data_IF_951964934621
#
_entry.id   IF_951964934621
#
_cell.length_a   1.000
_cell.length_b   1.000
_cell.length_c   1.000
_cell.angle_alpha   90.00
_cell.angle_beta   90.00
_cell.angle_gamma   90.00
#
_symmetry.space_group_name_H-M   'P 1'
#
loop_
_entity.id
_entity.type
_entity.pdbx_description
1 polymer ?
#
# COMPACT_ATOMS: atom_id res chain seq x y z
N UNK A 1 23.54 9.80 -0.31
CA UNK A 1 22.87 8.72 0.15
C UNK A 1 21.96 8.31 -1.00
N UNK A 2 22.19 7.09 -0.83
CA UNK A 2 21.62 5.84 -2.27
C UNK A 2 20.84 5.29 -0.95
N UNK A 3 19.21 5.48 -1.42
CA UNK A 3 18.20 4.48 -0.93
C UNK A 3 17.00 5.39 -1.00
N UNK A 4 15.96 4.82 -0.16
CA UNK A 4 14.71 5.38 0.39
C UNK A 4 15.00 6.77 1.20
N UNK A 5 16.30 7.05 1.68
CA UNK A 5 17.05 8.34 2.55
C UNK A 5 16.50 9.47 1.59
N UNK A 6 16.72 9.72 0.36
CA UNK A 6 16.33 10.55 -0.31
C UNK A 6 15.07 11.12 -1.11
N UNK A 7 14.08 10.17 -0.36
CA UNK A 7 12.65 10.40 -1.29
C UNK A 7 12.50 11.75 -0.06
N UNK A 8 11.79 12.17 -0.32
CA UNK A 8 11.09 13.48 0.74
C UNK A 8 9.89 13.31 0.62
N UNK A 9 8.87 13.30 1.84
CA UNK A 9 7.49 13.03 1.81
C UNK A 9 6.79 14.24 1.10
N UNK A 10 6.48 14.03 0.30
CA UNK A 10 5.24 15.06 0.10
C UNK A 10 3.88 15.32 0.17
N UNK A 11 3.08 16.49 0.26
CA UNK A 11 1.37 16.77 0.66
C UNK A 11 1.02 15.15 0.50
N UNK A 12 -0.13 15.13 1.32
CA UNK A 12 -1.07 13.61 1.06
C UNK A 12 -1.93 13.96 -0.05
N UNK A 13 -1.78 12.67 -1.21
CA UNK A 13 -2.65 12.65 -2.15
C UNK A 13 -3.75 12.12 -2.12
N UNK A 14 -5.02 12.65 -2.68
CA UNK A 14 -6.68 12.07 -2.48
C UNK A 14 -6.63 10.85 -2.59
N UNK A 15 -5.86 10.57 -3.78
CA UNK A 15 -5.93 9.21 -4.96
C UNK A 15 -5.75 8.05 -4.16
N UNK A 16 -6.94 7.34 -4.63
CA UNK A 16 -6.56 5.58 -3.44
C UNK A 16 -6.09 4.37 -4.71
N UNK A 17 -6.29 3.68 -3.80
CA UNK A 17 -5.65 2.19 -4.29
C UNK A 17 -6.52 1.99 -5.96
N UNK A 18 -7.59 2.09 -5.65
CA UNK A 18 -9.02 1.71 -6.64
C UNK A 18 -7.55 2.84 -7.99
N UNK A 19 -8.02 4.08 -8.01
CA UNK A 19 -7.47 4.71 -9.18
C UNK A 19 -6.13 4.52 -9.56
N UNK A 20 -5.08 4.06 -8.93
CA UNK A 20 -4.00 3.23 -9.33
C UNK A 20 -4.06 2.27 -9.49
N UNK A 21 -5.21 1.30 -9.66
CA UNK A 21 -5.08 0.08 -10.13
C UNK A 21 -5.68 0.21 -11.67
N UNK A 22 -6.78 1.72 -12.00
CA UNK A 22 -7.08 1.84 -12.56
C UNK A 22 -6.28 2.33 -14.04
N UNK A 23 -5.25 3.24 -13.73
CA UNK A 23 -4.36 3.51 -14.14
C UNK A 23 -3.22 3.19 -14.43
N UNK A 24 -2.68 2.57 -13.45
CA UNK A 24 -1.31 1.29 -13.29
C UNK A 24 -1.57 0.55 -13.21
N UNK A 25 -2.65 -1.22 -12.80
CA UNK A 25 -2.42 -2.41 -12.31
C UNK A 25 -2.14 -2.70 -13.50
N UNK A 26 -2.53 -4.14 -13.03
CA UNK A 26 -2.18 -5.09 -13.79
C UNK A 26 -2.56 -5.27 -15.15
N UNK A 27 -3.98 -4.84 -15.42
CA UNK A 27 -4.69 -5.37 -16.80
C UNK A 27 -4.42 -3.81 -17.23
N UNK A 28 -4.05 -2.89 -16.81
CA UNK A 28 -3.83 -1.30 -17.60
C UNK A 28 -2.59 -1.80 -18.15
N UNK A 29 -1.77 -2.67 -17.56
CA UNK A 29 -0.33 -2.40 -18.10
C UNK A 29 -0.14 -3.29 -18.97
N UNK A 30 -1.03 -4.35 -19.24
CA UNK A 30 -0.89 -5.66 -19.89
C UNK A 30 -1.34 -5.11 -21.46
N UNK A 31 -2.35 -3.68 -20.96
CA UNK A 31 -3.30 -2.75 -22.69
C UNK A 31 -1.85 -2.17 -23.16
N UNK A 32 -1.53 -1.03 -22.08
CA UNK A 32 -0.91 -0.39 -23.14
C UNK A 32 0.22 -0.38 -21.67
N UNK A 33 1.60 -0.76 -21.94
CA UNK A 33 2.56 -0.28 -20.40
C UNK A 33 3.42 1.50 -20.74
N UNK A 34 3.14 1.68 -21.91
CA UNK A 34 3.40 3.37 -22.07
C UNK A 34 2.58 4.19 -21.41
N UNK A 35 1.60 3.84 -21.43
CA UNK A 35 0.36 4.60 -20.79
C UNK A 35 0.25 4.54 -19.42
N UNK A 36 0.95 3.40 -18.84
CA UNK A 36 1.29 2.83 -17.11
C UNK A 36 2.24 4.21 -16.77
N UNK A 37 3.24 4.04 -17.56
CA UNK A 37 4.63 4.21 -17.59
C UNK A 37 4.35 6.30 -17.34
N UNK A 38 3.26 6.59 -18.45
CA UNK A 38 3.18 8.05 -18.17
C UNK A 38 2.18 8.63 -17.10
N UNK A 39 1.33 7.80 -16.64
CA UNK A 39 -0.09 7.58 -15.47
C UNK A 39 0.92 7.52 -14.16
N UNK A 40 1.84 6.76 -14.35
CA UNK A 40 2.69 6.63 -13.44
C UNK A 40 3.55 7.74 -12.80
N UNK A 41 4.46 8.37 -13.43
CA UNK A 41 4.98 9.66 -13.69
C UNK A 41 4.31 10.67 -13.65
N UNK A 42 3.66 11.02 -13.44
CA UNK A 42 2.65 12.55 -13.58
C UNK A 42 1.79 12.33 -12.53
N UNK A 43 1.23 11.36 -12.32
CA UNK A 43 0.43 11.20 -10.96
C UNK A 43 0.62 10.89 -9.31
N UNK A 44 1.49 9.61 -9.56
CA UNK A 44 2.02 8.70 -8.81
C UNK A 44 3.48 9.18 -7.87
N UNK A 45 4.37 8.68 -9.01
CA UNK A 45 5.64 8.89 -8.50
C UNK A 45 6.11 10.26 -8.32
N UNK A 46 6.91 9.58 -6.44
CA UNK A 46 7.35 10.44 -5.46
C UNK A 46 5.65 11.38 -4.77
N UNK A 47 4.69 11.06 -4.83
CA UNK A 47 3.68 11.14 -4.37
C UNK A 47 3.47 10.37 -3.04
N UNK A 48 3.32 11.22 -1.91
CA UNK A 48 2.72 10.54 -0.54
C UNK A 48 1.25 10.21 -0.61
N UNK A 49 0.78 8.66 -0.49
CA UNK A 49 -0.55 8.64 0.10
C UNK A 49 -0.88 7.82 0.78
N UNK A 50 -2.04 7.60 1.23
CA UNK A 50 -2.58 6.78 2.77
C UNK A 50 -3.61 5.85 2.55
N UNK A 51 -2.82 4.70 2.17
CA UNK A 51 -3.91 3.69 2.22
C UNK A 51 -4.09 2.42 2.99
N UNK A 52 -5.08 1.52 2.79
CA UNK A 52 -5.06 0.15 3.43
C UNK A 52 -5.07 -0.77 3.24
N UNK A 53 -4.33 -1.75 3.75
CA UNK A 53 -3.91 -3.07 2.76
C UNK A 53 -4.22 -4.02 4.34
N UNK A 54 -3.33 -5.27 3.87
CA UNK A 54 -2.86 -6.21 5.05
C UNK A 54 -1.50 -6.80 5.02
N UNK A 55 -0.77 -7.76 5.71
CA UNK A 55 0.34 -7.59 6.07
C UNK A 55 0.33 -9.18 4.94
N UNK A 56 0.76 -9.32 3.59
CA UNK A 56 1.36 -10.62 2.84
C UNK A 56 2.04 -11.24 3.69
N UNK A 57 3.30 -10.62 4.28
CA UNK A 57 4.67 -10.77 4.77
C UNK A 57 5.51 -9.85 5.29
N UNK A 58 6.24 -10.25 6.10
CA UNK A 58 7.35 -9.35 6.38
C UNK A 58 8.81 -9.94 6.27
N UNK A 59 9.43 -9.37 5.59
CA UNK A 59 11.40 -9.96 5.15
C UNK A 59 11.81 -9.35 6.17
N UNK A 60 13.37 -9.78 6.95
CA UNK A 60 14.07 -8.97 7.50
C UNK A 60 15.42 -9.20 6.54
N UNK A 61 15.90 -8.27 6.05
CA UNK A 61 17.30 -7.89 5.67
C UNK A 61 17.14 -8.13 4.05
N UNK A 62 16.64 -7.17 3.09
CA UNK A 62 16.06 -7.05 2.18
C UNK A 62 16.88 -6.47 0.74
N UNK A 63 17.22 -7.48 -0.06
CA UNK A 63 18.46 -6.82 -0.90
C UNK A 63 17.70 -6.28 -2.56
N UNK A 64 17.55 -5.09 -2.90
CA UNK A 64 16.95 -5.17 -3.88
C UNK A 64 17.52 -3.84 -4.37
N UNK A 65 18.02 -4.66 -6.32
CA UNK A 65 18.77 -3.60 -6.94
C UNK A 65 20.03 -3.28 -6.37
N UNK A 66 20.46 -4.12 -5.57
CA UNK A 66 22.17 -3.29 -5.17
C UNK A 66 21.82 -2.73 -4.18
N UNK A 67 20.41 -2.04 -3.46
CA UNK A 67 20.41 -1.70 -1.92
C UNK A 67 20.03 -2.44 -0.92
N UNK A 68 21.07 -2.79 0.15
CA UNK A 68 20.60 -3.49 1.55
C UNK A 68 19.92 -3.01 2.37
N UNK A 69 18.52 -2.89 2.17
CA UNK A 69 17.09 -2.57 3.15
C UNK A 69 17.54 -3.21 4.36
N UNK A 70 17.32 -2.61 5.78
CA UNK A 70 17.19 -3.69 7.16
C UNK A 70 15.67 -4.88 6.70
N UNK A 71 14.81 -4.13 6.07
CA UNK A 71 13.65 -5.42 6.35
C UNK A 71 12.59 -4.60 5.19
N UNK A 72 11.70 -5.40 4.62
CA UNK A 72 10.15 -4.82 4.04
C UNK A 72 9.15 -5.43 4.03
N UNK A 73 8.12 -4.80 4.41
CA UNK A 73 6.39 -5.25 4.47
C UNK A 73 5.88 -5.19 3.13
N UNK A 74 5.70 -6.79 2.83
CA UNK A 74 4.91 -6.56 1.71
C UNK A 74 3.16 -7.13 2.21
N UNK A 75 2.84 -6.37 1.31
CA UNK A 75 1.12 -6.11 1.71
C UNK A 75 0.35 -6.68 0.72
N UNK A 76 -1.18 -6.93 1.02
CA UNK A 76 -1.54 -6.72 0.21
C UNK A 76 -3.19 -5.87 0.11
N UNK A 77 -3.41 -5.42 -0.79
CA UNK A 77 -4.18 -4.33 -1.05
C UNK A 77 -5.81 -5.06 -1.27
N UNK A 78 -7.17 -4.23 -1.06
CA UNK A 78 -8.40 -4.66 -1.53
C UNK A 78 -8.51 -3.45 -2.55
N UNK A 79 -9.51 -3.74 -4.06
CA UNK A 79 -9.02 -4.83 -4.34
C UNK A 79 -7.64 -5.80 -4.53
N UNK A 80 -7.03 -6.86 -4.81
CA UNK A 80 -6.44 -7.35 -4.93
C UNK A 80 -5.65 -7.43 -6.40
N UNK A 81 -4.39 -6.69 -6.88
CA UNK A 81 -4.07 -6.39 -8.77
C UNK A 81 -4.20 -8.46 -8.74
N UNK A 82 -3.65 -9.21 -8.06
CA UNK A 82 -3.48 -10.24 -8.74
C UNK A 82 -4.53 -12.01 -8.03
N UNK A 83 -5.64 -11.73 -7.81
CA UNK A 83 -6.59 -12.24 -7.41
C UNK A 83 -6.59 -13.94 -7.25
N UNK A 84 -5.91 -14.62 -8.16
CA UNK A 84 -5.49 -15.91 -8.35
C UNK A 84 -4.34 -16.25 -8.07
N UNK A 85 -3.51 -15.02 -7.25
CA UNK A 85 -1.73 -15.58 -7.21
C UNK A 85 -1.12 -15.34 -5.61
N UNK A 86 -2.12 -16.05 -4.96
CA UNK A 86 -1.52 -16.06 -3.41
C UNK A 86 -0.52 -15.72 -2.81
N UNK A 87 0.54 -16.02 -3.49
CA UNK A 87 2.20 -15.71 -3.18
C UNK A 87 2.93 -14.50 -4.07
N UNK A 88 1.81 -13.88 -4.20
CA UNK A 88 2.00 -12.47 -5.04
C UNK A 88 1.23 -11.38 -4.13
N UNK A 89 2.23 -10.07 -3.29
CA UNK A 89 1.78 -8.70 -2.68
C UNK A 89 1.60 -8.16 -3.81
N UNK A 90 0.94 -7.19 -3.85
CA UNK A 90 0.49 -5.91 -4.30
C UNK A 90 1.48 -4.55 -4.53
N UNK A 91 2.04 -4.23 -3.08
CA UNK A 91 2.94 -3.34 -2.60
C UNK A 91 3.87 -4.23 -1.52
N UNK A 92 5.12 -3.57 -1.67
CA UNK A 92 6.24 -3.34 -0.79
C UNK A 92 6.43 -2.31 -0.41
N UNK A 93 6.78 -2.04 1.16
CA UNK A 93 6.57 -1.21 2.00
C UNK A 93 8.17 -0.97 2.22
N UNK A 94 9.26 -0.35 1.70
CA UNK A 94 10.64 -0.19 2.59
C UNK A 94 10.48 0.92 3.59
N UNK A 95 11.22 0.65 4.67
CA UNK A 95 11.14 1.59 6.02
C UNK A 95 12.34 1.92 6.24
N UNK A 96 12.73 3.09 7.10
CA UNK A 96 13.79 3.61 7.71
C UNK A 96 13.89 2.97 8.79
N UNK A 97 15.20 2.60 9.53
CA UNK A 97 15.65 1.97 10.90
C UNK A 97 15.07 3.48 11.78
N UNK A 98 13.80 3.35 12.05
CA UNK A 98 12.96 4.18 13.57
C UNK A 98 13.15 3.12 14.45
N UNK A 99 13.20 3.63 15.83
CA UNK A 99 12.82 2.83 16.66
C UNK A 99 11.36 2.47 16.94
N UNK A 100 10.74 3.44 16.97
CA UNK A 100 9.10 3.23 17.53
C UNK A 100 8.49 1.96 15.97
N UNK A 101 8.96 2.94 15.11
CA UNK A 101 8.54 1.92 13.53
C UNK A 101 8.59 0.42 13.90
N UNK A 102 10.09 0.28 13.98
CA UNK A 102 10.50 -1.33 14.04
C UNK A 102 10.24 -1.65 14.94
N UNK A 103 9.67 -1.37 16.33
CA UNK A 103 8.83 -2.33 17.30
C UNK A 103 7.09 -2.16 16.54
N UNK A 104 6.78 -1.60 15.78
CA UNK A 104 5.40 -1.55 15.07
C UNK A 104 5.54 -2.90 14.31
N UNK A 105 6.66 -3.02 13.54
CA UNK A 105 6.62 -3.93 12.69
C UNK A 105 7.23 -5.17 13.24
N UNK A 106 8.24 -5.27 14.02
CA UNK A 106 8.24 -6.37 15.37
C UNK A 106 7.33 -7.40 15.19
N UNK A 107 6.03 -6.65 15.70
CA UNK A 107 4.91 -7.30 15.92
C UNK A 107 3.61 -7.82 15.03
N UNK A 108 3.92 -7.55 13.61
CA UNK A 108 3.23 -7.92 12.40
C UNK A 108 3.19 -9.20 11.99
N UNK A 109 1.83 -9.60 11.97
CA UNK A 109 1.99 -10.89 11.33
C UNK A 109 1.02 -10.69 10.13
N UNK A 110 1.34 -11.93 9.09
CA UNK A 110 0.19 -12.20 8.20
C UNK A 110 -1.51 -11.80 8.62
N UNK A 111 -1.58 -11.41 7.62
CA UNK A 111 -3.73 -11.24 7.76
C UNK A 111 -4.01 -9.63 8.82
N UNK A 112 -2.45 -9.04 9.62
CA UNK A 112 -3.11 -8.35 10.05
C UNK A 112 -3.25 -7.07 8.77
N UNK A 113 -4.48 -6.12 9.04
CA UNK A 113 -4.81 -4.93 8.39
C UNK A 113 -4.01 -3.68 8.98
N UNK A 114 -3.33 -3.10 7.81
CA UNK A 114 -2.89 -1.52 7.95
C UNK A 114 -3.17 -0.71 7.44
N UNK A 115 -3.18 0.48 8.32
CA UNK A 115 -2.80 1.36 7.39
C UNK A 115 -2.05 2.56 7.86
N UNK A 116 -1.35 2.77 6.52
CA UNK A 116 -0.23 3.67 6.36
C UNK A 116 -0.04 4.37 5.32
N UNK A 117 1.15 5.26 5.75
CA UNK A 117 1.34 6.92 5.34
C UNK A 117 2.44 6.57 4.54
N UNK A 118 2.92 6.43 2.67
CA UNK A 118 4.05 5.85 2.01
C UNK A 118 3.99 6.91 0.97
N UNK A 119 5.54 7.10 0.38
CA UNK A 119 5.46 7.46 -1.02
C UNK A 119 5.77 7.01 -2.23
N UNK A 120 4.89 7.03 -3.07
CA UNK A 120 5.62 6.10 -4.38
C UNK A 120 6.56 6.12 -4.52
N UNK A 121 7.40 5.24 -5.16
CA UNK A 121 9.01 5.25 -5.34
C UNK A 121 8.88 4.66 -7.12
N UNK A 122 8.90 3.28 -7.39
CA UNK A 122 8.34 2.24 -8.21
C UNK A 122 7.49 1.92 -8.82
N UNK A 123 6.60 1.64 -10.15
CA UNK A 123 5.28 1.31 -10.42
C UNK A 123 6.39 -0.52 -10.77
N UNK A 124 5.77 -1.87 -10.21
CA UNK A 124 6.11 -3.17 -10.37
C UNK A 124 6.06 -3.52 -11.71
N UNK A 125 6.49 -4.69 -11.67
CA UNK A 125 6.60 -4.96 -13.29
C UNK A 125 6.41 -6.62 -13.19
N UNK A 126 5.23 -7.02 -14.38
CA UNK A 126 5.72 -8.57 -14.29
C UNK A 126 5.57 -9.81 -13.18
N UNK A 127 4.65 -8.90 -12.18
CA UNK A 127 4.94 -9.53 -11.03
C UNK A 127 5.21 -9.28 -10.01
N UNK A 128 6.05 -8.55 -9.75
CA UNK A 128 6.72 -7.68 -8.65
C UNK A 128 5.78 -6.68 -8.06
N UNK A 129 5.68 -6.50 -6.52
CA UNK A 129 4.94 -5.63 -6.44
C UNK A 129 5.47 -4.34 -6.50
N UNK A 130 4.38 -3.05 -6.20
CA UNK A 130 4.74 -1.60 -6.53
C UNK A 130 5.76 -1.20 -5.42
N UNK A 131 6.88 -0.53 -5.04
CA UNK A 131 7.65 -0.01 -4.60
C UNK A 131 7.07 1.14 -3.53
N UNK A 132 7.20 1.25 -2.03
CA UNK A 132 6.84 2.53 -1.83
C UNK A 132 7.75 2.81 -0.40
N UNK A 133 8.01 3.78 -0.04
CA UNK A 133 8.93 4.47 1.32
C UNK A 133 7.92 4.89 2.65
N UNK A 134 7.78 3.99 3.13
CA UNK A 134 7.06 3.79 4.42
C UNK A 134 7.29 5.12 5.10
N UNK A 135 6.11 5.65 5.70
CA UNK A 135 6.65 6.94 6.65
C UNK A 135 6.25 6.37 7.95
N UNK A 136 4.58 6.04 7.84
CA UNK A 136 3.66 5.86 9.24
C UNK A 136 2.85 4.65 9.32
N UNK A 137 2.91 3.97 9.99
CA UNK A 137 2.40 2.94 10.10
C UNK A 137 1.06 2.39 11.35
N UNK A 138 -0.15 2.29 11.45
CA UNK A 138 -0.50 2.17 12.72
C UNK A 138 -1.75 0.57 12.04
N UNK A 139 -1.73 -0.47 12.76
CA UNK A 139 -2.29 -1.60 13.41
C UNK A 139 -3.63 -1.27 13.14
N UNK A 140 -4.66 -2.23 12.43
CA UNK A 140 -6.22 -1.73 12.16
C UNK A 140 -6.43 -3.25 13.11
N UNK A 141 -7.09 -2.40 14.19
CA UNK A 141 -7.90 -3.79 15.22
C UNK A 141 -8.94 -4.06 14.76
N UNK A 142 -9.39 -5.39 15.12
CA UNK A 142 -10.34 -5.65 14.87
C UNK A 142 -11.41 -5.54 15.09
N UNK A 143 -11.59 -4.24 16.49
CA UNK A 143 -12.50 -4.02 16.84
C UNK A 143 -13.54 -2.50 16.14
N UNK A 144 -12.86 -2.31 15.37
CA UNK A 144 -13.05 -0.75 14.32
C UNK A 144 -14.10 -1.06 13.15
N UNK A 145 -15.10 -2.48 13.07
CA UNK A 145 -15.47 -2.89 11.96
C UNK A 145 -17.10 -3.16 11.74
N UNK A 146 -17.51 -2.14 12.93
CA UNK A 146 -19.11 -1.81 13.31
C UNK A 146 -19.71 -0.25 13.50
N UNK A 147 -19.72 0.35 12.21
CA UNK A 147 -21.06 1.50 12.18
C UNK A 147 -20.45 1.72 10.50
N UNK A 148 -20.88 1.64 9.46
CA UNK A 148 -22.44 2.35 9.12
C UNK A 148 -23.35 1.07 8.10
N UNK A 149 -24.07 0.96 9.04
CA UNK A 149 -25.53 0.90 8.30
C UNK A 149 -26.47 1.54 8.56
N UNK A 150 -27.19 2.85 7.84
CA UNK A 150 -28.31 3.69 8.29
C UNK A 150 -29.48 2.65 8.67
N UNK A 151 -29.71 1.82 9.35
CA UNK A 151 -31.34 1.51 9.77
C UNK A 151 -32.76 2.24 9.38
N UNK A 152 -33.25 2.48 7.89
CA UNK A 152 -34.35 3.21 7.98
C UNK A 152 -35.35 2.63 9.02
N UNK A 153 -35.87 3.61 10.09
CA UNK A 153 -36.80 3.45 10.84
C UNK A 153 -38.21 3.94 9.95
N UNK A 154 -38.70 3.43 9.23
CA UNK A 154 -40.09 3.83 8.65
C UNK A 154 -41.26 3.41 9.90
N UNK A 155 -41.55 4.27 11.22
CA UNK A 155 -42.91 3.52 11.82
C UNK A 155 -44.17 3.89 11.09
N UNK A 156 -44.75 3.43 10.56
CA UNK A 156 -46.56 4.48 10.81
C UNK A 156 -46.99 4.65 11.64
N UNK A 157 -47.72 5.99 11.97
CA UNK A 157 -49.07 6.25 12.68
C UNK A 157 -49.88 7.01 12.02
N UNK A 158 -50.65 6.53 11.13
CA UNK A 158 -51.94 7.73 10.23
C UNK A 158 -52.77 7.52 12.29
N UNK A 159 -53.84 8.65 11.66
CA UNK A 159 -54.31 9.28 12.79
C UNK A 159 -55.22 8.53 13.08
#
# INVERSE_FOLDING_TARGET
ATGIEAIVRSELSVLRWEDFLQDCGFKSYLGNPIHVTVAFNEKYKNQTLHWQGSVHRVEEGFNFLGLSQRGAIFVDMTPQQFPNKRDMSDIVLLYKEEKELGQKIATLKKGMGLDFTATMVEVGRRGSPHVMALWDLAILSAASSKADSPSQNSSLVSP
#
